data_IF_403419319663
#
_entry.id   IF_403419319663
#
_cell.length_a   1.000
_cell.length_b   1.000
_cell.length_c   1.000
_cell.angle_alpha   90.00
_cell.angle_beta   90.00
_cell.angle_gamma   90.00
#
_symmetry.space_group_name_H-M   'P 1'
#
loop_
_entity.id
_entity.type
_entity.pdbx_description
1 polymer ?
#
# COMPACT_ATOMS: atom_id res chain seq x y z
N UNK A 1 4.54 -53.62 1.50
CA UNK A 1 3.51 -53.01 2.49
C UNK A 1 4.93 -51.38 3.00
N UNK A 2 6.18 -51.50 3.05
CA UNK A 2 6.99 -50.28 3.47
C UNK A 2 7.10 -49.24 2.73
N UNK A 3 6.88 -49.36 1.34
CA UNK A 3 6.75 -48.38 -0.17
C UNK A 3 5.45 -47.56 0.40
N UNK A 4 4.06 -48.28 0.50
CA UNK A 4 3.11 -47.31 0.92
C UNK A 4 2.95 -46.68 1.97
N UNK A 5 3.76 -46.52 3.17
CA UNK A 5 4.04 -45.90 4.36
C UNK A 5 4.45 -44.73 3.79
N UNK A 6 5.85 -45.04 2.99
CA UNK A 6 6.88 -44.12 2.74
C UNK A 6 6.00 -42.64 1.60
N UNK A 7 5.19 -43.10 1.12
CA UNK A 7 4.28 -42.79 -0.18
C UNK A 7 3.42 -41.33 0.52
N UNK A 8 3.16 -42.25 1.46
CA UNK A 8 1.73 -41.44 1.94
C UNK A 8 2.28 -40.78 3.27
N UNK A 9 3.23 -40.93 3.69
CA UNK A 9 4.21 -39.59 4.92
C UNK A 9 4.83 -38.84 3.42
N UNK A 10 5.11 -38.74 2.47
CA UNK A 10 5.76 -37.67 1.61
C UNK A 10 4.63 -36.99 1.30
N UNK A 11 3.64 -37.57 0.89
CA UNK A 11 2.38 -36.79 0.26
C UNK A 11 1.50 -35.46 1.75
N UNK A 12 2.00 -36.26 2.74
CA UNK A 12 1.17 -35.25 4.26
C UNK A 12 2.09 -34.31 3.91
N UNK A 13 3.60 -34.53 4.02
CA UNK A 13 4.37 -33.67 4.06
C UNK A 13 4.55 -32.87 2.62
N UNK A 14 3.96 -33.00 2.23
CA UNK A 14 3.98 -31.98 0.66
C UNK A 14 2.51 -31.15 0.72
N UNK A 15 1.21 -31.76 1.56
CA UNK A 15 0.72 -30.76 1.57
C UNK A 15 0.32 -30.44 2.69
N UNK A 16 1.31 -30.11 3.70
CA UNK A 16 1.89 -29.03 4.77
C UNK A 16 2.55 -27.62 4.10
N UNK A 17 2.70 -27.91 2.86
CA UNK A 17 3.49 -26.18 2.33
C UNK A 17 2.57 -25.42 1.85
N UNK A 18 0.94 -25.66 1.42
CA UNK A 18 0.56 -24.50 1.21
C UNK A 18 0.04 -23.95 2.41
N UNK A 19 1.36 -23.05 2.47
CA UNK A 19 1.37 -21.79 3.17
C UNK A 19 0.35 -20.78 2.15
N UNK A 20 -1.15 -20.65 2.52
CA UNK A 20 -2.09 -19.55 1.67
C UNK A 20 -0.92 -18.08 2.41
N UNK A 21 0.01 -17.50 1.27
CA UNK A 21 0.76 -16.48 1.66
C UNK A 21 -0.85 -15.13 1.27
N UNK A 22 -1.30 -14.67 2.70
CA UNK A 22 -2.31 -13.75 1.94
C UNK A 22 -1.57 -12.88 0.94
N UNK A 23 -1.98 -12.57 -0.02
CA UNK A 23 -1.17 -11.22 -0.53
C UNK A 23 -2.16 -9.88 0.04
N UNK A 24 -0.86 -9.35 -0.39
CA UNK A 24 -1.10 -7.88 -0.23
C UNK A 24 -2.24 -6.76 -0.71
N UNK A 25 -3.14 -6.57 -0.43
CA UNK A 25 -3.87 -5.52 -1.08
C UNK A 25 -3.45 -4.17 -1.28
N UNK A 26 -3.51 -3.88 -2.19
CA UNK A 26 -3.12 -1.74 -2.85
C UNK A 26 -4.13 -1.22 -3.46
N UNK A 27 -3.91 -0.03 -3.25
CA UNK A 27 -4.33 1.08 -3.71
C UNK A 27 -3.66 2.56 -3.97
N UNK A 28 -3.50 2.75 -4.65
CA UNK A 28 -2.74 4.18 -5.07
C UNK A 28 -3.78 5.32 -5.14
N UNK A 29 -3.25 6.62 -4.66
CA UNK A 29 -3.73 7.94 -5.03
C UNK A 29 -2.95 8.79 -5.56
N UNK A 30 -2.77 9.19 -6.65
CA UNK A 30 -2.10 9.93 -7.36
C UNK A 30 -2.21 11.70 -7.20
N UNK A 31 -1.51 12.68 -7.45
CA UNK A 31 -1.26 13.47 -7.07
C UNK A 31 -0.91 14.48 -8.18
N UNK A 32 -1.60 16.00 -8.43
CA UNK A 32 -1.16 16.62 -9.19
C UNK A 32 0.50 17.49 -8.56
N UNK A 33 1.35 17.64 -9.45
CA UNK A 33 2.35 18.93 -9.47
C UNK A 33 2.35 19.75 -7.94
N UNK A 34 3.16 19.40 -7.10
CA UNK A 34 3.38 20.15 -5.92
C UNK A 34 2.07 20.52 -5.17
N UNK A 35 0.83 19.25 -5.50
CA UNK A 35 -0.34 19.17 -4.35
C UNK A 35 -0.14 18.37 -3.78
N UNK A 36 -1.16 18.11 -2.77
CA UNK A 36 -1.67 17.06 -1.63
C UNK A 36 -3.27 16.83 -1.68
N UNK A 37 -3.85 17.65 -1.94
CA UNK A 37 -5.28 17.51 -2.68
C UNK A 37 -5.64 16.73 -3.12
N UNK A 38 -6.65 15.47 -3.09
CA UNK A 38 -7.39 14.36 -3.25
C UNK A 38 -8.88 14.89 -3.82
N UNK A 39 -8.76 15.20 -5.16
CA UNK A 39 -10.12 15.26 -5.90
C UNK A 39 -11.16 14.54 -5.12
N UNK A 40 -12.48 14.94 -5.47
CA UNK A 40 -13.50 14.24 -5.15
C UNK A 40 -13.94 12.56 -5.78
N UNK A 41 -13.33 12.31 -7.32
CA UNK A 41 -13.56 11.04 -7.49
C UNK A 41 -11.90 10.28 -6.90
N UNK A 42 -11.18 10.59 -6.36
CA UNK A 42 -10.16 9.52 -6.26
C UNK A 42 -10.67 9.38 -4.37
N UNK A 43 -11.23 10.30 -4.13
CA UNK A 43 -12.02 9.99 -2.36
C UNK A 43 -12.84 8.97 -2.48
N UNK A 44 -13.82 8.59 -3.95
CA UNK A 44 -15.13 8.08 -4.00
C UNK A 44 -14.18 6.50 -4.16
N UNK A 45 -13.65 6.54 -5.31
CA UNK A 45 -12.96 5.65 -5.62
C UNK A 45 -12.48 4.92 -4.20
N UNK A 46 -11.82 5.23 -3.48
CA UNK A 46 -10.54 5.26 -2.45
C UNK A 46 -11.96 4.69 -1.48
N UNK A 47 -13.09 5.15 -1.05
CA UNK A 47 -14.04 4.70 -0.07
C UNK A 47 -14.68 3.77 -0.63
N UNK A 48 -15.18 3.14 -1.91
CA UNK A 48 -15.97 2.14 -2.42
C UNK A 48 -14.42 0.95 -2.07
N UNK A 49 -13.18 1.83 -2.28
CA UNK A 49 -12.22 0.43 -2.40
C UNK A 49 -12.56 -0.21 -0.42
N UNK A 50 -11.65 0.56 -0.09
CA UNK A 50 -12.26 0.62 1.45
C UNK A 50 -13.40 -0.41 1.60
N UNK A 51 -14.59 0.06 1.43
CA UNK A 51 -15.68 -0.36 1.64
C UNK A 51 -15.44 -2.17 1.26
N UNK A 52 -14.98 -2.49 -0.03
CA UNK A 52 -15.15 -3.82 -0.16
C UNK A 52 -13.83 -4.69 0.35
N UNK A 53 -13.29 -4.28 1.44
CA UNK A 53 -12.56 -5.18 1.48
C UNK A 53 -12.69 -6.04 3.23
N UNK A 54 -13.17 -7.10 2.60
CA UNK A 54 -13.73 -7.69 4.28
C UNK A 54 -12.61 -7.78 5.42
N UNK A 55 -13.12 -8.15 6.73
CA UNK A 55 -12.61 -7.89 7.67
C UNK A 55 -11.10 -7.29 7.98
N UNK A 56 -11.44 -5.85 8.00
CA UNK A 56 -10.13 -4.80 7.84
C UNK A 56 -9.44 -5.11 9.48
N UNK A 57 -9.87 -5.15 10.36
CA UNK A 57 -9.58 -5.72 11.25
C UNK A 57 -8.00 -6.79 11.19
N UNK A 58 -8.05 -7.66 10.43
CA UNK A 58 -7.00 -8.07 10.19
C UNK A 58 -5.64 -7.70 9.52
N UNK A 59 -5.47 -6.63 9.21
CA UNK A 59 -4.78 -6.28 8.44
C UNK A 59 -3.96 -4.95 9.54
N UNK A 60 -2.30 -4.52 8.90
CA UNK A 60 -1.87 -3.73 9.12
C UNK A 60 -2.03 -2.80 7.65
N UNK A 61 -2.03 -1.32 7.87
CA UNK A 61 -2.03 -0.58 6.84
C UNK A 61 -0.57 0.26 6.73
N UNK A 62 -0.07 0.34 5.48
CA UNK A 62 0.80 1.39 5.10
C UNK A 62 0.55 2.25 4.24
N UNK A 63 1.39 3.48 4.35
CA UNK A 63 0.81 4.69 3.67
C UNK A 63 2.01 5.08 3.19
N UNK A 64 2.48 4.75 1.73
CA UNK A 64 4.21 5.15 1.02
C UNK A 64 3.84 6.08 0.04
N UNK A 65 4.60 7.34 0.91
CA UNK A 65 4.45 8.77 -0.07
C UNK A 65 5.42 8.97 -1.25
N UNK A 66 5.17 8.75 -1.80
CA UNK A 66 6.60 8.87 -3.20
C UNK A 66 6.13 10.81 -4.19
N UNK A 67 7.11 10.96 -4.79
CA UNK A 67 7.07 12.72 -5.47
C UNK A 67 7.95 12.45 -6.49
N UNK A 68 7.77 13.12 -7.86
CA UNK A 68 8.95 13.24 -8.06
C UNK A 68 10.05 14.11 -8.15
N UNK A 69 10.94 14.24 -9.01
CA UNK A 69 12.16 15.41 -8.28
C UNK A 69 12.04 16.77 -8.37
N UNK A 70 11.29 17.37 -8.67
CA UNK A 70 11.28 18.71 -9.03
C UNK A 70 10.92 19.09 -7.55
N UNK A 71 10.92 20.30 -7.18
CA UNK A 71 11.73 20.89 -6.03
C UNK A 71 12.21 20.86 -4.80
N UNK A 72 13.29 19.84 -5.22
CA UNK A 72 14.44 19.34 -4.66
C UNK A 72 14.13 18.33 -3.23
N UNK A 73 15.25 17.97 -2.25
CA UNK A 73 14.61 16.85 -1.52
C UNK A 73 13.60 17.60 -0.10
N UNK A 74 14.04 18.60 0.38
CA UNK A 74 13.53 18.86 1.71
C UNK A 74 11.91 19.79 1.36
N UNK A 75 11.78 20.12 0.25
CA UNK A 75 10.45 19.86 -0.15
C UNK A 75 9.88 18.84 -0.24
N UNK A 76 10.47 17.91 -0.71
CA UNK A 76 9.69 16.73 -1.44
C UNK A 76 9.22 15.73 -0.17
N UNK A 77 10.39 15.88 0.83
CA UNK A 77 10.60 15.08 1.95
C UNK A 77 8.85 15.99 2.83
N UNK A 78 8.62 17.31 3.06
CA UNK A 78 7.54 17.84 3.53
C UNK A 78 6.13 17.35 2.46
N UNK A 79 6.16 17.39 1.53
CA UNK A 79 5.23 16.93 0.42
C UNK A 79 4.85 16.03 0.80
N UNK A 80 5.61 14.66 0.79
CA UNK A 80 5.21 13.10 0.72
C UNK A 80 4.44 13.19 2.21
N UNK A 81 5.03 13.91 3.37
CA UNK A 81 3.95 13.74 4.93
C UNK A 81 2.94 14.55 4.53
N UNK A 82 2.63 15.63 3.64
CA UNK A 82 1.73 16.08 3.51
C UNK A 82 0.42 14.98 3.19
N UNK A 83 0.33 14.55 1.75
CA UNK A 83 0.22 13.61 1.18
C UNK A 83 -0.13 12.00 1.65
N UNK A 84 0.79 11.81 2.69
CA UNK A 84 0.10 10.70 4.05
C UNK A 84 -0.72 11.16 4.91
N UNK A 85 -0.56 12.41 5.12
CA UNK A 85 -1.96 13.12 5.79
C UNK A 85 -2.38 13.40 5.52
N UNK A 86 -3.35 13.48 4.22
CA UNK A 86 -4.15 13.17 3.22
C UNK A 86 -5.15 12.24 3.40
N UNK A 87 -4.37 11.43 3.11
CA UNK A 87 -4.91 9.83 2.11
C UNK A 87 -5.31 9.44 3.96
N UNK A 88 -4.36 9.53 5.21
CA UNK A 88 -4.84 9.04 6.60
C UNK A 88 -6.07 9.76 7.43
N UNK A 89 -6.12 10.85 6.70
CA UNK A 89 -7.52 11.59 7.27
C UNK A 89 -8.57 10.88 6.39
N UNK A 90 -8.63 10.90 5.31
CA UNK A 90 -10.01 10.12 4.26
C UNK A 90 -10.02 8.51 4.97
N UNK A 91 -8.64 7.96 5.17
CA UNK A 91 -8.96 6.44 5.69
C UNK A 91 -9.31 6.60 7.37
N UNK A 92 -9.39 7.37 8.27
CA UNK A 92 -9.53 7.40 9.38
C UNK A 92 -11.31 7.46 9.48
N UNK A 93 -12.29 8.21 8.44
CA UNK A 93 -13.14 8.55 8.19
C UNK A 93 -13.94 6.82 7.67
N UNK A 94 -13.51 5.77 7.91
CA UNK A 94 -13.84 4.79 7.40
C UNK A 94 -13.81 3.98 8.85
N UNK A 95 -13.58 4.37 9.90
CA UNK A 95 -13.73 4.11 11.62
C UNK A 95 -12.45 2.63 11.38
N UNK A 96 -11.57 3.38 10.41
CA UNK A 96 -10.11 2.41 10.96
C UNK A 96 -9.27 3.06 12.02
N UNK A 97 -8.84 2.56 13.10
CA UNK A 97 -8.33 3.18 14.12
C UNK A 97 -6.43 3.40 13.35
N UNK A 98 -6.25 4.86 14.24
CA UNK A 98 -4.73 5.48 13.66
C UNK A 98 -3.61 4.47 14.33
N UNK A 99 -4.12 3.68 15.18
CA UNK A 99 -2.79 2.73 15.55
C UNK A 99 -2.22 1.67 14.74
N UNK A 100 -3.13 1.28 13.56
CA UNK A 100 -3.39 0.57 12.37
C UNK A 100 -2.32 1.01 11.50
N UNK A 101 -2.10 2.40 11.59
CA UNK A 101 -1.81 3.34 10.02
C UNK A 101 -0.01 3.60 10.48
N UNK A 102 0.50 2.96 9.48
CA UNK A 102 2.10 2.90 9.52
C UNK A 102 2.31 4.36 8.06
N UNK A 103 2.81 5.67 8.26
CA UNK A 103 3.33 6.23 7.64
C UNK A 103 4.53 5.91 7.13
N UNK A 104 5.10 6.42 5.81
CA UNK A 104 6.63 6.12 5.34
C UNK A 104 6.21 7.44 4.22
N UNK A 105 7.33 8.29 4.57
CA UNK A 105 7.53 9.54 3.43
C UNK A 105 8.85 9.07 2.62
N UNK A 106 8.80 9.10 1.71
CA UNK A 106 10.09 8.68 0.77
C UNK A 106 10.67 9.68 0.19
N UNK A 107 9.67 10.54 -0.11
CA UNK A 107 10.17 11.70 -0.80
C UNK A 107 10.52 11.76 -2.41
N UNK A 108 11.37 11.75 -3.23
CA UNK A 108 11.71 11.78 -3.86
C UNK A 108 12.92 10.52 -4.10
N UNK A 109 13.02 9.86 -3.27
CA UNK A 109 13.79 8.79 -2.71
C UNK A 109 13.09 6.83 -3.17
N UNK A 110 13.52 6.30 -3.85
CA UNK A 110 13.12 5.05 -4.32
C UNK A 110 11.70 5.33 -5.22
N UNK A 111 12.35 5.92 -6.48
CA UNK A 111 11.45 6.12 -7.53
C UNK A 111 10.60 4.99 -8.43
N UNK A 112 10.00 4.71 -8.18
CA UNK A 112 9.24 3.23 -9.02
C UNK A 112 9.25 3.59 -10.69
N UNK A 113 8.94 4.42 -10.93
CA UNK A 113 8.85 4.98 -12.64
C UNK A 113 9.78 5.56 -12.88
N UNK A 114 10.48 5.75 -13.86
CA UNK A 114 11.22 6.98 -14.73
C UNK A 114 11.13 8.16 -14.45
N UNK A 115 12.31 9.12 -13.95
CA UNK A 115 12.07 10.37 -13.72
C UNK A 115 12.34 11.22 -14.50
N UNK A 116 12.66 10.19 -16.21
CA UNK A 116 13.04 10.99 -17.53
C UNK A 116 12.17 11.30 -18.33
N UNK A 117 10.40 10.37 -17.64
CA UNK A 117 9.43 10.64 -18.82
C UNK A 117 8.55 11.61 -17.97
N UNK A 118 7.88 12.53 -18.36
CA UNK A 118 6.46 13.34 -17.61
C UNK A 118 5.94 12.21 -17.40
N UNK A 119 5.08 11.37 -18.23
CA UNK A 119 4.52 9.71 -17.69
C UNK A 119 5.09 9.47 -16.69
N UNK A 120 6.63 8.97 -16.56
CA UNK A 120 6.81 8.57 -15.01
C UNK A 120 6.99 9.24 -13.91
N UNK A 121 7.42 10.31 -13.99
CA UNK A 121 6.90 11.71 -12.83
C UNK A 121 5.46 11.77 -12.00
N UNK A 122 4.62 11.44 -13.36
CA UNK A 122 3.64 11.45 -12.60
C UNK A 122 3.06 10.06 -11.93
N UNK A 123 3.62 8.78 -12.42
CA UNK A 123 3.20 8.02 -11.76
C UNK A 123 3.93 7.82 -10.25
N UNK A 124 5.34 8.92 -10.25
CA UNK A 124 5.64 8.78 -8.64
C UNK A 124 4.87 9.68 -8.09
N UNK A 125 4.45 10.39 -8.25
CA UNK A 125 3.76 11.52 -7.39
C UNK A 125 2.38 10.61 -6.94
N UNK A 126 2.70 9.65 -5.73
CA UNK A 126 1.67 8.89 -5.72
C UNK A 126 1.63 8.86 -3.39
N UNK A 127 0.60 8.41 -3.21
CA UNK A 127 0.72 7.38 -2.22
C UNK A 127 0.04 5.98 -2.43
N UNK A 128 0.90 4.91 -2.11
CA UNK A 128 0.21 3.40 -2.09
C UNK A 128 -0.08 3.11 -1.07
N UNK A 129 -1.59 3.10 -0.82
CA UNK A 129 -1.87 1.93 0.62
C UNK A 129 -2.16 0.83 1.02
N UNK A 130 -1.71 0.22 1.42
CA UNK A 130 -1.26 -1.54 1.17
C UNK A 130 -1.67 -2.06 2.62
N UNK A 131 -2.41 -2.75 2.40
CA UNK A 131 -2.98 -3.70 3.42
C UNK A 131 -2.25 -5.01 3.98
N UNK A 132 -1.55 -5.14 4.63
CA UNK A 132 -0.49 -6.29 5.04
C UNK A 132 -1.50 -6.96 5.96
N UNK A 133 -1.65 -8.17 5.61
CA UNK A 133 -2.39 -9.24 6.04
C UNK A 133 -1.45 -9.57 7.54
N UNK A 134 -2.46 -9.28 8.86
CA UNK A 134 -1.84 -10.08 10.10
C UNK A 134 -1.24 -11.15 10.45
N UNK A 135 -0.11 -12.32 10.40
CA UNK A 135 -0.11 -13.62 10.78
C UNK A 135 -0.69 -14.00 12.07
N UNK A 136 -1.66 -14.26 12.57
CA UNK A 136 -1.69 -15.21 13.71
C UNK A 136 -1.62 -16.32 13.83
#
# INVERSE_FOLDING_TARGET
>A
MKYHQSILLFLILLCSTLVYAQDEIRFSIYFEGGSYAIDEFQQSELFHWLDSIPNKEKYEIHLLSHTDPIGGKQYNDWLSRMRNEAVEFLILQKEIPQHKITKKSWGLENAVYSNRSYQGMRMNRRVDIIFYPLLF
#
